data_IF_940400473168
#
_entry.id   IF_940400473168
#
_cell.length_a   1.000
_cell.length_b   1.000
_cell.length_c   1.000
_cell.angle_alpha   90.00
_cell.angle_beta   90.00
_cell.angle_gamma   90.00
#
_symmetry.space_group_name_H-M   'P 1'
#
loop_
_entity.id
_entity.type
_entity.pdbx_description
1 polymer ?
#
# COMPACT_ATOMS: atom_id res chain seq x y z
N UNK A 1 -4.77 -7.53 0.81
CA UNK A 1 -5.34 -7.56 -0.37
C UNK A 1 -4.02 -8.85 -1.01
N UNK A 2 -4.50 -10.05 -1.19
CA UNK A 2 -3.57 -10.91 -1.77
C UNK A 2 -3.65 -10.59 -3.12
N UNK A 3 -2.16 -10.46 -3.29
CA UNK A 3 -1.21 -9.98 -4.66
C UNK A 3 -2.13 -11.09 -5.94
N UNK A 4 -3.30 -11.58 -6.26
CA UNK A 4 -3.50 -12.56 -7.42
C UNK A 4 -1.89 -12.90 -8.38
N UNK A 5 -1.95 -13.84 -8.72
CA UNK A 5 -1.38 -14.28 -9.67
C UNK A 5 -1.12 -14.62 -10.80
N UNK A 6 -2.36 -14.54 -11.29
CA UNK A 6 -2.92 -14.51 -12.79
C UNK A 6 -4.04 -13.21 -13.06
N UNK A 7 -4.25 -13.00 -13.87
CA UNK A 7 -5.46 -12.30 -14.66
C UNK A 7 -6.73 -12.39 -13.83
N UNK A 8 -7.08 -13.90 -14.38
CA UNK A 8 -8.44 -14.55 -14.11
C UNK A 8 -8.23 -14.67 -12.40
N UNK A 9 -7.27 -14.67 -11.42
CA UNK A 9 -7.60 -14.86 -10.32
C UNK A 9 -7.92 -13.22 -10.06
N UNK A 10 -7.43 -11.94 -10.46
CA UNK A 10 -7.81 -11.08 -9.72
C UNK A 10 -9.26 -10.43 -10.93
N UNK A 11 -9.92 -11.23 -11.88
CA UNK A 11 -11.24 -10.92 -12.26
C UNK A 11 -12.04 -11.86 -11.34
N UNK A 12 -11.52 -12.81 -10.67
CA UNK A 12 -12.65 -13.09 -9.82
C UNK A 12 -12.58 -12.50 -8.25
N UNK A 13 -11.43 -11.52 -7.75
CA UNK A 13 -11.30 -11.00 -7.05
C UNK A 13 -12.17 -9.83 -7.22
N UNK A 14 -12.56 -9.45 -8.22
CA UNK A 14 -13.78 -8.51 -8.47
C UNK A 14 -14.77 -9.17 -8.81
N UNK A 15 -15.10 -9.97 -9.17
CA UNK A 15 -16.17 -10.90 -8.58
C UNK A 15 -16.95 -10.82 -7.85
N UNK A 16 -16.15 -11.13 -6.85
CA UNK A 16 -16.58 -11.57 -5.42
C UNK A 16 -16.00 -10.45 -4.53
N UNK A 17 -15.95 -9.20 -4.88
CA UNK A 17 -15.55 -8.22 -4.17
C UNK A 17 -16.56 -7.88 -3.35
N UNK A 18 -17.67 -8.38 -3.01
CA UNK A 18 -18.73 -7.89 -2.24
C UNK A 18 -19.07 -9.17 -1.12
N UNK A 19 -18.39 -10.08 -1.46
CA UNK A 19 -18.66 -11.49 -1.11
C UNK A 19 -19.40 -12.35 -1.34
N UNK A 20 -20.20 -12.10 -2.20
CA UNK A 20 -20.76 -12.97 -3.38
C UNK A 20 -20.47 -12.95 -5.04
N UNK A 21 -20.76 -13.94 -5.51
CA UNK A 21 -21.46 -14.22 -7.04
C UNK A 21 -22.32 -13.82 -7.32
N UNK A 22 -22.54 -12.62 -8.45
CA UNK A 22 -23.89 -12.52 -8.84
C UNK A 22 -24.21 -13.22 -10.36
N UNK A 23 -25.21 -13.34 -11.00
CA UNK A 23 -25.37 -14.07 -12.26
C UNK A 23 -24.64 -13.38 -13.39
N UNK A 24 -24.80 -11.98 -13.00
CA UNK A 24 -24.14 -11.42 -14.27
C UNK A 24 -22.34 -11.12 -14.14
N UNK A 25 -21.87 -11.77 -13.15
CA UNK A 25 -20.45 -11.41 -12.24
C UNK A 25 -19.80 -12.77 -13.14
N UNK A 26 -20.68 -14.08 -12.90
CA UNK A 26 -19.92 -15.63 -13.39
C UNK A 26 -20.69 -15.31 -15.27
N UNK A 27 -21.38 -14.69 -15.99
CA UNK A 27 -20.93 -14.49 -17.20
C UNK A 27 -20.29 -13.78 -17.76
N UNK A 28 -19.76 -12.49 -16.99
CA UNK A 28 -18.19 -11.76 -16.98
C UNK A 28 -17.14 -12.45 -17.22
N UNK A 29 -17.19 -13.54 -15.98
CA UNK A 29 -15.84 -14.58 -16.03
C UNK A 29 -15.64 -15.65 -16.89
N UNK A 30 -17.09 -15.97 -17.75
CA UNK A 30 -16.70 -16.35 -19.41
C UNK A 30 -16.36 -16.00 -19.69
N UNK A 31 -16.51 -14.74 -20.13
CA UNK A 31 -15.85 -13.44 -21.04
C UNK A 31 -14.64 -13.09 -20.80
N UNK A 32 -13.96 -13.16 -19.76
CA UNK A 32 -12.90 -13.19 -18.96
C UNK A 32 -11.74 -14.55 -19.11
N UNK A 33 -12.45 -15.47 -19.67
CA UNK A 33 -11.80 -17.04 -19.78
C UNK A 33 -11.86 -17.14 -21.07
N UNK A 34 -12.47 -16.92 -21.70
CA UNK A 34 -12.49 -16.35 -23.50
C UNK A 34 -11.36 -15.69 -23.75
N UNK A 35 -11.43 -14.69 -23.42
CA UNK A 35 -10.32 -13.85 -24.10
C UNK A 35 -8.88 -13.60 -23.21
N UNK A 36 -9.01 -14.48 -22.23
CA UNK A 36 -7.45 -15.10 -21.96
C UNK A 36 -7.21 -16.11 -22.21
N UNK A 37 -8.19 -16.68 -23.66
CA UNK A 37 -7.44 -18.03 -23.86
C UNK A 37 -7.41 -18.93 -22.93
N UNK A 38 -8.16 -18.81 -21.81
CA UNK A 38 -8.14 -20.20 -20.88
C UNK A 38 -8.81 -21.41 -21.10
N UNK A 39 -8.14 -22.45 -21.02
CA UNK A 39 -9.29 -24.20 -21.32
C UNK A 39 -10.03 -23.54 -19.79
N UNK A 40 -11.17 -25.07 -19.95
CA UNK A 40 -12.38 -24.98 -18.91
C UNK A 40 -11.26 -25.79 -17.90
N UNK A 41 -10.64 -27.04 -18.03
CA UNK A 41 -9.26 -27.27 -17.38
C UNK A 41 -9.01 -26.61 -16.54
N UNK A 42 -8.32 -25.29 -16.85
CA UNK A 42 -7.24 -24.32 -16.58
C UNK A 42 -8.17 -23.52 -15.52
N UNK A 43 -9.29 -22.98 -15.73
CA UNK A 43 -10.28 -22.38 -14.92
C UNK A 43 -10.53 -23.22 -13.43
N UNK A 44 -11.13 -24.09 -13.70
CA UNK A 44 -11.56 -24.95 -12.71
C UNK A 44 -10.63 -25.09 -11.52
N UNK A 45 -8.94 -25.37 -12.22
CA UNK A 45 -8.41 -25.26 -11.35
C UNK A 45 -7.80 -24.41 -10.05
N UNK A 46 -8.19 -23.16 -11.33
CA UNK A 46 -7.78 -21.76 -10.42
C UNK A 46 -8.85 -21.16 -9.86
N UNK A 47 -10.10 -21.57 -10.12
CA UNK A 47 -11.48 -21.62 -9.22
C UNK A 47 -11.81 -22.25 -8.20
N UNK A 48 -11.22 -23.56 -8.05
CA UNK A 48 -11.12 -24.85 -7.25
C UNK A 48 -10.16 -24.25 -6.01
N UNK A 49 -8.82 -23.75 -6.16
CA UNK A 49 -8.19 -22.95 -5.35
C UNK A 49 -8.43 -21.86 -4.66
N UNK A 50 -9.11 -21.00 -5.65
CA UNK A 50 -9.66 -19.93 -4.75
C UNK A 50 -10.67 -20.11 -3.85
N UNK A 51 -11.58 -20.86 -3.77
CA UNK A 51 -13.35 -21.53 -3.28
C UNK A 51 -12.10 -22.19 -1.93
N UNK A 52 -10.72 -23.02 -1.73
CA UNK A 52 -10.55 -23.13 -0.91
C UNK A 52 -9.84 -21.85 -0.27
N UNK A 53 -9.75 -20.74 -0.84
CA UNK A 53 -9.31 -19.61 0.11
C UNK A 53 -10.37 -18.59 0.56
N UNK A 54 -11.79 -18.83 0.01
CA UNK A 54 -12.87 -18.56 0.44
C UNK A 54 -13.46 -18.85 2.04
N UNK A 55 -12.97 -20.02 2.57
CA UNK A 55 -13.50 -20.67 3.44
C UNK A 55 -13.37 -19.53 5.09
N UNK A 56 -13.21 -18.32 4.94
CA UNK A 56 -12.84 -17.29 5.70
C UNK A 56 -13.37 -15.90 5.15
N UNK A 57 -14.38 -15.79 4.59
CA UNK A 57 -14.91 -14.57 3.89
C UNK A 57 -16.57 -14.48 4.13
N UNK A 58 -16.65 -13.72 5.12
CA UNK A 58 -17.85 -13.39 5.92
C UNK A 58 -18.66 -12.58 4.73
N UNK A 59 -19.68 -13.07 4.56
CA UNK A 59 -21.14 -13.00 3.29
C UNK A 59 -20.94 -10.73 3.94
N UNK A 60 -21.07 -9.95 2.92
CA UNK A 60 -20.79 -8.61 3.26
C UNK A 60 -22.11 -8.02 2.36
N UNK A 61 -22.85 -8.40 1.37
CA UNK A 61 -23.55 -8.10 0.64
C UNK A 61 -24.25 -8.67 -0.61
N UNK A 62 -25.07 -8.37 -1.55
CA UNK A 62 -25.76 -9.12 -2.17
C UNK A 62 -25.41 -9.17 -3.00
N UNK A 63 -24.43 -9.18 -3.96
CA UNK A 63 -23.52 -9.38 -5.10
C UNK A 63 -23.29 -8.12 -6.55
N UNK A 64 -22.81 -6.89 -5.89
CA UNK A 64 -22.58 -5.62 -6.88
C UNK A 64 -21.43 -5.69 -7.27
N UNK A 65 -20.42 -6.88 -7.17
CA UNK A 65 -19.28 -7.48 -7.53
C UNK A 65 -18.64 -6.95 -9.32
N UNK A 66 -19.72 -7.30 -10.00
CA UNK A 66 -20.05 -8.11 -11.66
C UNK A 66 -19.80 -6.01 -11.99
N UNK A 67 -20.22 -5.22 -11.26
CA UNK A 67 -20.02 -3.58 -11.94
C UNK A 67 -18.30 -3.71 -11.44
N UNK A 68 -17.73 -3.41 -10.89
CA UNK A 68 -16.12 -3.90 -10.94
C UNK A 68 -15.23 -4.79 -12.12
N UNK A 69 -15.61 -5.73 -12.26
CA UNK A 69 -15.13 -6.89 -13.06
C UNK A 69 -15.97 -6.74 -14.92
N UNK A 70 -16.83 -5.54 -14.75
CA UNK A 70 -17.44 -5.07 -16.00
C UNK A 70 -17.03 -4.06 -16.69
N UNK A 71 -16.11 -3.20 -15.78
CA UNK A 71 -15.05 -2.00 -15.35
C UNK A 71 -13.94 -2.34 -16.29
N UNK A 72 -13.34 -3.57 -15.45
CA UNK A 72 -11.78 -3.79 -15.76
C UNK A 72 -12.28 -4.31 -17.36
N UNK A 73 -12.96 -5.66 -17.21
CA UNK A 73 -12.69 -6.11 -18.80
C UNK A 73 -13.11 -4.83 -20.19
N UNK A 74 -13.68 -3.70 -19.45
CA UNK A 74 -13.77 -2.23 -20.88
C UNK A 74 -12.81 -1.74 -21.07
N UNK A 75 -11.87 -1.74 -19.76
CA UNK A 75 -10.44 -1.03 -19.84
C UNK A 75 -9.46 -2.35 -20.94
N UNK A 76 -9.74 -3.27 -20.42
CA UNK A 76 -8.69 -4.50 -21.09
C UNK A 76 -8.79 -4.37 -22.93
N UNK A 77 -10.06 -3.72 -23.44
CA UNK A 77 -10.10 -3.66 -24.48
C UNK A 77 -9.90 -3.03 -25.70
N UNK A 78 -8.81 -2.16 -24.83
CA UNK A 78 -7.91 -1.03 -25.76
C UNK A 78 -6.87 -1.26 -25.65
N UNK A 79 -6.27 -2.36 -26.69
CA UNK A 79 -5.06 -3.50 -26.58
C UNK A 79 -3.82 -2.57 -27.10
N UNK A 80 -4.01 -1.50 -28.46
CA UNK A 80 -2.60 -0.79 -28.93
C UNK A 80 -2.12 0.29 -27.68
N UNK A 81 -3.00 0.86 -26.68
CA UNK A 81 -2.52 1.60 -25.43
C UNK A 81 -1.79 0.90 -23.97
N UNK A 82 -2.42 -0.60 -24.24
CA UNK A 82 -1.96 -1.57 -23.47
C UNK A 82 -0.70 -2.17 -23.63
N UNK A 83 0.02 -1.70 -24.88
CA UNK A 83 1.15 -2.76 -25.36
C UNK A 83 2.39 -1.73 -24.68
N UNK A 84 1.61 -0.45 -25.34
CA UNK A 84 2.49 0.86 -24.77
C UNK A 84 2.59 1.10 -23.48
N UNK A 85 1.97 0.69 -22.90
CA UNK A 85 1.79 0.95 -21.25
C UNK A 85 2.43 -0.06 -20.62
N UNK A 86 2.19 -1.41 -20.83
CA UNK A 86 2.72 -2.60 -20.43
C UNK A 86 4.77 -2.10 -21.39
N UNK A 87 5.15 -1.57 -22.25
CA UNK A 87 6.75 -1.38 -22.20
C UNK A 87 7.05 -0.71 -21.62
N UNK A 88 5.93 0.43 -21.35
CA UNK A 88 6.73 1.33 -20.02
C UNK A 88 6.54 0.97 -18.46
N UNK A 89 5.60 0.06 -18.51
CA UNK A 89 5.76 -0.48 -17.22
C UNK A 89 7.14 -1.41 -16.98
N UNK A 90 7.33 -1.99 -17.93
CA UNK A 90 8.71 -3.26 -17.83
C UNK A 90 10.02 -2.07 -17.86
N UNK A 91 9.73 -0.53 -18.38
CA UNK A 91 11.44 -0.23 -18.12
C UNK A 91 11.56 0.17 -16.59
N UNK A 92 10.16 0.58 -16.14
CA UNK A 92 9.79 1.67 -14.87
C UNK A 92 10.44 0.50 -13.79
N UNK A 93 10.03 -0.97 -14.16
CA UNK A 93 10.44 -2.48 -13.51
C UNK A 93 11.87 -2.51 -13.18
N UNK A 94 12.57 -2.61 -14.24
CA UNK A 94 13.91 -2.57 -14.23
C UNK A 94 14.73 -1.47 -13.48
N UNK A 95 14.37 -0.02 -13.32
CA UNK A 95 15.12 1.37 -12.78
C UNK A 95 14.43 0.73 -11.51
N UNK A 96 13.18 0.47 -11.10
CA UNK A 96 13.24 0.48 -9.64
C UNK A 96 14.27 -0.95 -9.10
N UNK A 97 14.53 -1.50 -9.71
CA UNK A 97 15.43 -2.53 -9.18
C UNK A 97 14.62 -3.72 -9.08
N UNK A 98 13.57 -4.42 -9.30
CA UNK A 98 12.98 -5.70 -8.49
C UNK A 98 13.78 -7.13 -8.56
N UNK A 99 13.41 -7.51 -7.39
CA UNK A 99 13.87 -8.77 -7.09
C UNK A 99 13.89 -9.83 -8.58
N UNK A 100 13.89 -10.85 -8.78
CA UNK A 100 14.07 -11.93 -9.33
C UNK A 100 12.54 -12.86 -9.35
N UNK A 101 12.25 -13.17 -8.21
CA UNK A 101 10.93 -13.08 -7.66
C UNK A 101 9.88 -12.82 -8.27
N UNK A 102 10.01 -11.45 -7.92
CA UNK A 102 8.83 -9.84 -8.24
C UNK A 102 8.69 -10.11 -9.56
N UNK A 103 10.29 -9.87 -10.37
CA UNK A 103 9.79 -9.94 -11.97
C UNK A 103 8.98 -11.21 -12.70
N UNK A 104 9.53 -12.42 -12.01
CA UNK A 104 9.08 -13.28 -12.54
C UNK A 104 7.56 -13.07 -12.20
N UNK A 105 6.49 -12.97 -11.34
CA UNK A 105 5.50 -12.76 -11.04
C UNK A 105 4.55 -11.17 -11.84
N UNK A 106 5.41 -10.38 -12.23
CA UNK A 106 5.24 -9.40 -13.07
C UNK A 106 4.99 -9.70 -14.74
N UNK A 107 6.08 -10.74 -15.04
CA UNK A 107 6.03 -10.89 -16.50
C UNK A 107 5.11 -11.91 -16.34
N UNK A 108 4.56 -12.98 -15.80
CA UNK A 108 3.66 -13.90 -15.40
C UNK A 108 2.07 -13.59 -15.76
N UNK A 109 1.92 -12.73 -14.70
CA UNK A 109 1.02 -11.83 -14.83
C UNK A 109 0.51 -10.98 -16.14
N UNK A 110 1.68 -10.47 -16.90
CA UNK A 110 1.80 -9.42 -17.71
C UNK A 110 1.77 -10.61 -19.20
N UNK A 111 2.22 -12.24 -19.02
CA UNK A 111 1.65 -13.05 -20.08
C UNK A 111 0.45 -13.86 -19.88
N UNK A 112 -0.18 -13.55 -19.12
CA UNK A 112 -1.68 -13.82 -18.58
C UNK A 112 -2.42 -12.86 -19.50
N UNK A 113 -1.98 -11.43 -19.35
CA UNK A 113 -3.03 -10.49 -20.19
C UNK A 113 -2.57 -10.79 -22.08
N UNK A 114 -1.67 -11.33 -22.33
CA UNK A 114 -1.33 -11.02 -23.65
C UNK A 114 -0.16 -10.51 -24.24
N UNK A 115 0.26 -9.32 -22.77
CA UNK A 115 1.13 -8.18 -22.80
C UNK A 115 2.66 -8.62 -22.29
N UNK A 116 3.04 -10.05 -22.30
CA UNK A 116 4.24 -10.28 -21.58
C UNK A 116 5.64 -10.08 -22.78
N UNK A 117 5.12 -10.28 -23.86
CA UNK A 117 6.16 -9.68 -25.08
C UNK A 117 6.94 -8.37 -24.53
N UNK A 118 5.66 -7.29 -24.77
CA UNK A 118 5.57 -5.81 -24.70
C UNK A 118 6.43 -5.51 -23.16
N UNK A 119 5.65 -5.76 -22.27
CA UNK A 119 6.69 -6.11 -20.84
C UNK A 119 8.16 -5.98 -20.57
N UNK A 120 8.25 -7.18 -21.62
CA UNK A 120 9.53 -7.35 -21.75
C UNK A 120 10.80 -6.75 -22.28
N UNK A 121 10.61 -6.39 -23.39
CA UNK A 121 11.01 -5.55 -24.40
C UNK A 121 11.06 -4.31 -23.78
N UNK A 122 10.21 -3.48 -22.55
CA UNK A 122 10.51 -2.69 -22.09
C UNK A 122 11.90 -2.39 -20.86
N UNK A 123 12.38 -3.54 -20.53
CA UNK A 123 12.97 -3.96 -19.44
C UNK A 123 14.63 -4.23 -20.53
N UNK A 124 14.49 -4.98 -21.69
CA UNK A 124 15.57 -5.19 -22.21
C UNK A 124 15.91 -3.87 -23.11
N UNK A 125 15.01 -3.12 -24.20
CA UNK A 125 15.57 -2.27 -24.55
C UNK A 125 15.46 -0.50 -24.10
N UNK A 126 16.16 -0.29 -23.01
CA UNK A 126 16.17 0.33 -22.41
C UNK A 126 16.35 2.28 -23.32
N UNK A 127 16.98 2.11 -24.18
CA UNK A 127 16.87 3.36 -25.24
C UNK A 127 15.72 4.19 -25.86
N UNK A 128 14.75 3.17 -25.44
CA UNK A 128 13.55 3.07 -27.15
C UNK A 128 12.03 3.44 -25.67
N UNK A 129 12.25 3.67 -24.95
CA UNK A 129 10.90 4.00 -24.01
C UNK A 129 11.33 4.87 -22.71
N UNK A 130 10.77 5.76 -22.50
CA UNK A 130 10.84 6.40 -21.46
C UNK A 130 9.95 5.55 -19.98
N UNK A 131 10.37 5.57 -18.81
CA UNK A 131 9.98 5.01 -17.57
C UNK A 131 8.43 6.05 -17.40
N UNK A 132 7.30 5.40 -16.65
CA UNK A 132 5.98 5.80 -16.87
C UNK A 132 5.55 5.93 -15.10
N UNK A 133 4.82 6.79 -14.80
CA UNK A 133 4.23 7.05 -13.91
C UNK A 133 2.73 6.88 -13.74
N UNK A 134 2.18 6.89 -15.38
CA UNK A 134 1.19 6.93 -15.79
C UNK A 134 0.65 5.83 -16.34
N UNK A 135 -0.26 4.96 -16.12
CA UNK A 135 -0.85 3.67 -17.26
C UNK A 135 -2.32 3.56 -17.20
N UNK A 136 -2.67 2.91 -18.47
CA UNK A 136 -4.86 2.55 -17.94
C UNK A 136 -4.90 1.76 -17.38
N UNK A 137 -5.82 2.34 -16.55
CA UNK A 137 -6.54 1.04 -15.44
C UNK A 137 -6.49 -0.09 -15.68
N UNK A 138 -6.78 -0.95 -16.82
CA UNK A 138 -6.58 -2.43 -16.74
C UNK A 138 -5.01 -2.66 -16.40
N UNK A 139 -4.24 -2.16 -16.17
CA UNK A 139 -2.50 -2.27 -15.84
C UNK A 139 -2.64 -2.28 -14.39
N UNK A 140 -3.57 -1.54 -13.93
CA UNK A 140 -3.22 -1.21 -12.18
C UNK A 140 -2.71 -2.81 -11.50
N UNK A 141 -3.54 -3.75 -11.64
CA UNK A 141 -2.69 -5.13 -11.17
C UNK A 141 -1.27 -5.34 -11.22
N UNK A 142 -0.80 -5.23 -12.87
CA UNK A 142 0.76 -5.75 -13.02
C UNK A 142 1.25 -4.09 -12.43
N UNK A 143 0.80 -2.98 -12.42
CA UNK A 143 1.80 -2.39 -11.21
C UNK A 143 1.77 -2.37 -10.09
N UNK A 144 0.97 -3.14 -9.50
CA UNK A 144 0.93 -3.38 -8.06
C UNK A 144 2.17 -4.54 -8.32
N UNK A 145 1.93 -5.09 -8.80
CA UNK A 145 3.11 -6.54 -8.67
C UNK A 145 4.26 -5.97 -8.43
N UNK A 146 4.36 -5.10 -9.62
CA UNK A 146 5.96 -4.41 -9.29
C UNK A 146 6.14 -3.05 -8.39
N UNK A 147 5.25 -2.96 -7.68
CA UNK A 147 5.19 -1.98 -6.61
C UNK A 147 5.13 -0.74 -6.94
N UNK A 148 4.45 -0.22 -8.40
CA UNK A 148 4.36 1.06 -8.38
C UNK A 148 2.73 1.55 -7.97
N UNK A 149 1.52 0.49 -7.85
CA UNK A 149 0.43 0.95 -7.48
C UNK A 149 -0.14 0.29 -6.29
N UNK A 150 -0.65 0.69 -5.46
CA UNK A 150 -1.67 0.55 -4.47
C UNK A 150 -3.27 1.50 -4.33
N UNK A 151 -3.95 1.45 -5.88
CA UNK A 151 -5.08 2.09 -6.19
C UNK A 151 -5.82 0.59 -6.78
N UNK A 152 -6.88 0.52 -6.24
CA UNK A 152 -8.52 0.12 -7.27
C UNK A 152 -8.71 1.37 -7.33
N UNK A 153 -9.31 1.30 -8.84
CA UNK A 153 -10.38 2.06 -9.33
C UNK A 153 -11.79 1.55 -8.76
N UNK A 154 -12.77 2.53 -8.57
CA UNK A 154 -14.18 2.28 -8.76
C UNK A 154 -14.90 3.37 -8.50
N UNK A 155 -16.18 3.53 -8.99
CA UNK A 155 -16.66 4.98 -9.42
C UNK A 155 -17.69 5.82 -8.01
N UNK A 156 -17.25 7.52 -8.28
CA UNK A 156 -17.61 8.16 -7.02
C UNK A 156 -18.97 7.81 -6.45
N UNK A 157 -18.98 7.92 -4.97
CA UNK A 157 -20.10 8.64 -4.27
C UNK A 157 -19.60 10.04 -4.20
N UNK A 158 -20.11 11.36 -4.79
CA UNK A 158 -19.94 12.54 -4.59
C UNK A 158 -20.52 12.35 -2.84
N UNK A 159 -19.78 12.55 -1.99
CA UNK A 159 -19.60 13.30 -0.95
C UNK A 159 -19.65 14.14 -0.58
N UNK A 160 -20.83 15.40 -0.62
CA UNK A 160 -20.54 16.62 -0.10
C UNK A 160 -19.32 17.01 1.17
N UNK A 161 -17.92 17.32 0.98
CA UNK A 161 -17.28 17.13 1.63
C UNK A 161 -17.33 18.56 2.20
N UNK A 162 -17.73 18.72 3.89
CA UNK A 162 -17.71 19.56 4.88
C UNK A 162 -16.28 19.75 4.83
N UNK A 163 -15.17 20.29 4.49
CA UNK A 163 -13.53 21.21 5.20
C UNK A 163 -13.89 21.22 6.53
N UNK A 164 -13.29 20.62 7.63
CA UNK A 164 -13.06 21.43 9.10
C UNK A 164 -11.71 20.82 9.76
N UNK A 165 -11.78 22.33 9.65
CA UNK A 165 -10.28 22.80 10.76
C UNK A 165 -8.73 22.10 10.75
N UNK A 166 -8.60 21.05 10.84
CA UNK A 166 -7.28 20.06 11.98
C UNK A 166 -6.71 19.59 10.56
N UNK A 167 -5.93 20.06 9.77
CA UNK A 167 -5.42 19.88 8.92
C UNK A 167 -4.20 18.76 9.58
N UNK A 168 -3.95 17.53 8.98
CA UNK A 168 -2.65 16.27 9.64
C UNK A 168 -1.52 16.42 8.76
N UNK A 169 -1.77 16.73 7.15
CA UNK A 169 -1.23 16.45 6.27
C UNK A 169 -1.23 17.69 5.33
N UNK A 170 -0.25 18.25 5.12
CA UNK A 170 0.00 19.63 4.12
C UNK A 170 1.18 19.38 3.73
N UNK A 171 1.13 19.76 2.25
CA UNK A 171 1.64 19.53 1.16
C UNK A 171 2.03 20.81 0.61
N UNK A 172 2.45 21.84 0.97
CA UNK A 172 2.96 23.59 0.14
C UNK A 172 3.32 23.54 -0.84
N UNK A 173 3.15 24.18 -2.09
CA UNK A 173 3.79 24.65 -3.20
C UNK A 173 3.39 23.30 -4.23
N UNK A 174 2.40 22.92 -4.37
CA UNK A 174 1.63 21.69 -5.09
C UNK A 174 0.50 22.16 -5.79
N UNK A 175 0.88 22.39 -7.74
CA UNK A 175 -0.48 22.86 -8.00
C UNK A 175 -1.71 21.61 -8.24
N UNK A 176 -1.57 20.91 -7.25
CA UNK A 176 -2.40 19.76 -7.59
C UNK A 176 -3.18 19.56 -5.45
N UNK A 177 -4.39 18.76 -5.92
CA UNK A 177 -5.43 18.52 -5.00
C UNK A 177 -5.33 17.22 -4.32
N UNK A 178 -5.29 17.15 -2.76
CA UNK A 178 -5.80 16.04 -1.64
C UNK A 178 -6.83 14.95 -3.10
N UNK A 179 -5.95 13.96 -2.55
CA UNK A 179 -7.08 12.73 -3.20
C UNK A 179 -7.46 11.55 -2.11
N UNK A 180 -8.68 11.23 -2.06
CA UNK A 180 -8.75 9.90 -1.33
C UNK A 180 -8.34 8.87 -1.21
N UNK A 181 -7.62 8.93 0.17
CA UNK A 181 -7.08 7.28 0.35
C UNK A 181 -7.45 6.19 0.53
N UNK A 182 -7.33 5.21 -0.20
CA UNK A 182 -8.38 3.81 0.28
C UNK A 182 -7.73 3.14 1.58
N UNK A 183 -6.27 3.73 1.41
CA UNK A 183 -5.17 2.67 2.16
C UNK A 183 -4.81 3.47 3.58
N UNK A 184 -5.72 4.49 3.62
CA UNK A 184 -5.73 5.21 4.80
C UNK A 184 -7.49 5.88 4.97
N UNK A 185 -7.93 5.60 5.33
CA UNK A 185 -9.75 5.98 4.78
C UNK A 185 -9.90 7.13 5.68
N UNK A 186 -9.37 7.03 7.13
CA UNK A 186 -9.63 8.04 7.84
C UNK A 186 -8.91 9.60 7.21
N UNK A 187 -7.87 9.69 6.46
CA UNK A 187 -7.59 10.72 5.47
C UNK A 187 -8.71 11.20 4.78
N UNK A 188 -9.27 12.67 5.47
CA UNK A 188 -10.10 12.85 4.52
C UNK A 188 -9.89 14.35 3.57
N UNK A 189 -9.66 14.17 1.95
CA UNK A 189 -8.85 15.19 1.32
C UNK A 189 -9.95 16.65 1.29
N UNK A 190 -9.45 17.75 1.56
CA UNK A 190 -9.55 18.80 1.30
C UNK A 190 -9.65 19.36 -0.36
N UNK A 191 -10.64 19.57 -0.55
CA UNK A 191 -11.10 19.76 -2.17
C UNK A 191 -9.90 20.98 -2.77
N UNK A 192 -9.65 21.82 -2.13
CA UNK A 192 -9.29 22.99 -2.70
C UNK A 192 -8.03 23.16 -2.51
N UNK A 193 -6.55 22.36 -1.86
CA UNK A 193 -5.91 22.23 -1.27
C UNK A 193 -4.90 20.95 -1.52
N UNK A 194 -3.82 20.62 -1.03
CA UNK A 194 -3.14 19.51 -0.96
C UNK A 194 -3.09 19.04 0.74
N UNK A 195 -4.20 19.17 1.10
CA UNK A 195 -4.51 19.19 2.40
C UNK A 195 -5.11 18.12 2.91
N UNK A 196 -4.81 16.90 3.81
CA UNK A 196 -5.47 15.99 4.40
C UNK A 196 -5.95 16.71 5.62
N UNK A 197 -6.98 15.86 6.11
CA UNK A 197 -8.06 16.27 7.67
C UNK A 197 -8.21 14.74 8.03
N UNK A 198 -8.03 14.78 9.60
CA UNK A 198 -8.04 12.78 10.01
C UNK A 198 -9.21 12.74 10.90
N UNK A 199 -10.10 11.56 10.71
CA UNK A 199 -11.38 11.17 11.07
C UNK A 199 -11.26 9.90 11.91
N UNK A 200 -9.78 9.58 12.14
CA UNK A 200 -9.05 8.39 13.29
C UNK A 200 -9.72 9.19 14.57
N UNK A 201 -9.29 8.07 15.79
CA UNK A 201 -9.78 7.99 17.40
C UNK A 201 -8.42 9.03 17.32
N UNK A 202 -7.45 8.95 17.47
CA UNK A 202 -6.23 10.15 17.99
C UNK A 202 -6.17 10.95 17.55
N UNK A 203 -6.28 12.03 18.38
CA UNK A 203 -6.01 13.66 17.40
C UNK A 203 -4.60 13.84 17.26
N UNK A 204 -4.70 15.10 16.50
CA UNK A 204 -3.37 15.30 16.51
C UNK A 204 -2.81 16.50 17.27
N UNK A 205 -1.77 16.43 17.86
CA UNK A 205 -0.91 17.65 18.93
C UNK A 205 -0.74 18.68 18.51
N UNK A 206 -1.33 20.12 18.73
CA UNK A 206 -1.54 21.37 18.35
C UNK A 206 -1.18 21.43 16.64
N UNK A 207 -1.31 22.42 15.93
CA UNK A 207 -1.54 22.77 15.05
C UNK A 207 -0.12 22.60 13.87
N UNK A 208 -0.41 22.15 12.56
CA UNK A 208 0.75 21.85 11.73
C UNK A 208 1.81 22.97 11.66
N UNK A 209 3.12 22.96 11.85
CA UNK A 209 4.31 24.04 11.12
C UNK A 209 4.37 24.31 10.21
N UNK A 210 4.93 25.36 10.03
CA UNK A 210 5.28 25.98 8.63
C UNK A 210 6.53 24.61 7.76
N UNK A 211 6.61 24.68 6.38
CA UNK A 211 6.61 23.28 6.41
C UNK A 211 6.65 23.42 4.94
N UNK A 212 7.12 22.63 3.83
CA UNK A 212 6.67 22.55 2.30
C UNK A 212 6.01 21.11 2.44
N UNK A 213 6.43 19.94 3.28
CA UNK A 213 5.43 18.76 3.39
C UNK A 213 5.80 18.47 4.72
N UNK A 214 4.55 18.45 5.19
CA UNK A 214 4.31 17.64 7.05
C UNK A 214 3.11 16.74 7.47
N UNK A 215 3.47 16.24 8.31
CA UNK A 215 2.59 15.02 8.57
C UNK A 215 2.57 14.68 10.46
N UNK A 216 1.66 14.98 10.43
CA UNK A 216 0.86 14.74 11.87
C UNK A 216 1.29 12.94 12.43
N UNK A 217 1.97 13.33 14.05
CA UNK A 217 2.44 11.76 14.27
C UNK A 217 1.46 10.93 14.17
N UNK A 218 0.03 11.17 14.38
CA UNK A 218 -1.60 10.51 14.38
C UNK A 218 -1.25 9.73 13.03
N UNK A 219 -1.13 10.21 12.10
CA UNK A 219 -1.11 9.59 10.82
C UNK A 219 -0.04 8.13 10.65
N UNK A 220 1.04 8.74 10.89
CA UNK A 220 2.94 7.65 11.01
C UNK A 220 2.51 6.69 11.56
N UNK A 221 1.23 6.60 12.85
CA UNK A 221 0.90 5.36 13.41
C UNK A 221 -0.07 4.47 13.33
N UNK A 222 -1.33 5.22 12.74
CA UNK A 222 -1.74 4.65 11.72
C UNK A 222 -1.50 3.80 10.75
N UNK A 223 -0.44 4.70 9.93
CA UNK A 223 0.45 3.67 8.68
C UNK A 223 1.29 2.80 9.33
N UNK A 224 1.88 2.89 10.26
CA UNK A 224 2.68 1.87 10.96
C UNK A 224 1.32 0.26 11.51
N UNK A 225 0.71 1.01 12.09
CA UNK A 225 -0.22 -0.02 12.56
C UNK A 225 -0.98 -0.63 11.60
N UNK A 226 -1.48 0.19 10.13
CA UNK A 226 -1.65 -0.92 8.79
C UNK A 226 -0.73 -1.78 8.12
N UNK A 227 0.87 -1.06 8.49
CA UNK A 227 1.91 -1.88 7.50
C UNK A 227 1.95 -3.35 8.62
N UNK A 228 1.94 -3.23 9.91
CA UNK A 228 1.62 -4.59 11.02
C UNK A 228 0.47 -5.72 10.69
N UNK A 229 -0.13 -5.02 10.57
CA UNK A 229 -1.85 -5.52 10.20
C UNK A 229 -1.55 -6.16 8.88
N UNK A 230 -1.32 -5.60 8.25
CA UNK A 230 -1.22 -6.09 6.78
C UNK A 230 -0.42 -7.43 6.82
N UNK A 231 0.77 -7.40 7.26
CA UNK A 231 1.32 -8.56 7.69
C UNK A 231 0.43 -9.56 8.10
N UNK A 232 0.08 -9.52 9.24
CA UNK A 232 -0.45 -10.08 9.56
C UNK A 232 -1.46 -10.90 9.07
N UNK A 233 -2.90 -10.53 8.21
CA UNK A 233 -3.56 -10.89 7.17
C UNK A 233 -2.83 -11.65 6.06
N UNK A 234 -1.48 -11.57 5.79
CA UNK A 234 -0.42 -12.37 4.83
C UNK A 234 -0.48 -13.81 5.11
N UNK A 235 -0.66 -13.98 6.87
CA UNK A 235 0.09 -14.79 7.20
C UNK A 235 1.41 -14.79 7.85
N UNK A 236 2.06 -13.53 7.40
CA UNK A 236 3.50 -13.39 7.95
C UNK A 236 3.57 -12.92 9.23
N UNK A 237 4.86 -13.34 9.75
CA UNK A 237 4.85 -12.49 11.05
C UNK A 237 5.34 -10.82 10.95
N UNK A 238 4.47 -10.27 11.84
CA UNK A 238 4.49 -9.04 12.07
C UNK A 238 5.58 -8.11 11.64
N UNK A 239 6.81 -8.72 12.52
CA UNK A 239 7.92 -8.18 12.64
C UNK A 239 9.35 -9.34 12.75
N UNK A 240 10.55 -8.93 12.55
CA UNK A 240 11.41 -9.86 12.64
C UNK A 240 11.76 -9.95 14.09
N UNK A 241 11.74 -11.37 14.52
CA UNK A 241 12.28 -11.90 16.11
C UNK A 241 10.67 -12.12 16.86
N UNK A 242 9.78 -11.74 16.02
CA UNK A 242 8.25 -11.92 16.94
C UNK A 242 8.02 -13.46 17.59
N UNK A 243 7.32 -13.13 18.97
CA UNK A 243 7.78 -14.61 19.68
C UNK A 243 7.00 -15.59 18.98
N UNK A 244 6.71 -16.89 18.94
CA UNK A 244 5.94 -18.12 18.74
C UNK A 244 4.55 -17.80 19.21
N UNK A 245 3.50 -18.06 19.27
CA UNK A 245 2.09 -17.93 19.24
C UNK A 245 1.88 -16.62 19.97
N UNK A 246 2.75 -15.46 19.93
CA UNK A 246 2.28 -14.03 20.29
C UNK A 246 1.66 -13.70 19.53
N UNK A 247 0.74 -12.84 19.98
CA UNK A 247 -0.76 -11.71 19.77
C UNK A 247 -0.43 -10.52 19.62
N UNK A 248 -0.50 -9.58 18.60
CA UNK A 248 -0.55 -8.12 18.45
C UNK A 248 -1.47 -7.86 18.91
N UNK A 249 -1.69 -6.80 20.16
CA UNK A 249 -2.67 -5.96 20.25
C UNK A 249 -3.07 -4.73 19.59
N UNK A 250 -4.01 -4.85 18.20
CA UNK A 250 -3.13 -4.10 17.28
C UNK A 250 -3.67 -2.47 17.62
N UNK A 251 -4.65 -2.15 18.77
CA UNK A 251 -5.18 -1.09 19.25
C UNK A 251 -4.19 -0.18 19.83
N UNK A 252 -3.29 -1.34 20.51
CA UNK A 252 -2.02 -0.78 21.68
C UNK A 252 -0.44 -0.27 20.54
N UNK A 253 -0.73 -0.01 19.74
CA UNK A 253 0.58 0.39 18.50
C UNK A 253 0.72 1.96 19.01
N UNK A 254 1.62 2.29 19.35
CA UNK A 254 1.44 3.45 19.94
C UNK A 254 2.58 4.79 19.95
N UNK A 255 2.84 5.75 18.99
CA UNK A 255 3.85 6.73 19.02
C UNK A 255 3.84 7.87 19.91
N UNK A 256 4.89 8.04 20.57
CA UNK A 256 5.49 8.95 21.31
C UNK A 256 6.67 9.49 21.16
N UNK A 257 6.39 11.32 21.01
CA UNK A 257 7.47 11.96 20.89
C UNK A 257 8.41 12.48 22.49
N UNK A 258 9.52 12.70 22.28
CA UNK A 258 9.78 13.30 23.64
C UNK A 258 11.06 14.03 22.70
N UNK A 259 11.16 15.70 22.61
CA UNK A 259 12.19 16.08 21.84
C UNK A 259 12.44 15.73 20.28
N UNK A 260 13.68 15.35 19.88
CA UNK A 260 14.03 14.76 19.07
C UNK A 260 13.77 13.13 19.38
N UNK A 261 13.75 12.31 20.02
CA UNK A 261 13.29 10.95 20.12
C UNK A 261 12.01 10.59 19.68
N UNK A 262 11.75 9.56 19.21
CA UNK A 262 10.71 9.03 18.70
C UNK A 262 10.59 7.66 18.79
N UNK A 263 9.88 7.03 19.95
CA UNK A 263 9.33 5.78 20.65
C UNK A 263 8.46 5.08 19.89
N UNK A 264 8.64 4.16 19.63
CA UNK A 264 7.31 3.52 19.62
C UNK A 264 7.34 2.30 20.14
N UNK A 265 6.17 2.00 20.75
CA UNK A 265 5.82 0.79 21.60
C UNK A 265 4.14 0.45 21.05
N UNK A 266 4.19 -0.95 21.89
CA UNK A 266 3.27 -2.11 21.44
C UNK A 266 3.07 -3.35 22.80
N UNK A 267 2.07 -3.57 22.70
CA UNK A 267 1.50 -4.81 23.80
C UNK A 267 1.61 -5.91 23.08
N UNK A 268 2.28 -6.88 23.71
CA UNK A 268 2.44 -8.30 22.92
C UNK A 268 1.07 -8.96 24.02
N UNK A 269 0.10 -10.08 23.57
CA UNK A 269 0.00 -11.19 24.34
C UNK A 269 0.82 -12.35 24.23
N UNK A 270 1.30 -12.64 24.84
CA UNK A 270 2.49 -14.14 24.74
C UNK A 270 1.47 -15.34 24.94
N UNK A 271 -0.22 -15.00 25.44
CA UNK A 271 -1.00 -16.10 25.87
C UNK A 271 -0.76 -16.41 27.51
N UNK A 272 -0.53 -17.64 27.87
CA UNK A 272 -0.17 -18.23 29.05
C UNK A 272 1.01 -17.58 30.01
N UNK A 273 2.21 -16.71 29.44
CA UNK A 273 2.91 -15.82 30.00
C UNK A 273 2.47 -14.55 29.82
N UNK A 274 1.47 -14.01 29.92
CA UNK A 274 0.60 -12.58 30.15
C UNK A 274 0.98 -11.54 28.98
N UNK A 275 0.56 -10.08 29.41
CA UNK A 275 0.90 -9.79 27.93
C UNK A 275 1.85 -8.48 28.25
N UNK A 276 3.03 -8.36 27.34
CA UNK A 276 4.46 -7.57 27.76
C UNK A 276 4.23 -6.43 27.03
N UNK A 277 5.14 -5.40 27.20
CA UNK A 277 5.06 -3.87 26.24
C UNK A 277 6.04 -3.64 25.66
N UNK A 278 6.57 -4.46 24.82
CA UNK A 278 7.79 -3.96 24.14
C UNK A 278 7.73 -2.79 23.46
N UNK A 279 9.26 -2.20 22.75
CA UNK A 279 9.07 -0.82 22.75
C UNK A 279 10.48 -0.18 22.08
N UNK A 280 11.03 0.55 21.18
CA UNK A 280 11.62 0.46 20.38
C UNK A 280 12.01 2.00 19.69
N UNK A 281 13.79 2.90 20.03
CA UNK A 281 13.62 4.60 19.88
C UNK A 281 14.10 4.77 18.58
N UNK A 282 14.29 5.54 18.11
CA UNK A 282 15.05 6.66 16.98
C UNK A 282 14.87 7.70 17.38
N UNK A 283 16.29 8.41 17.02
CA UNK A 283 16.75 9.96 17.48
C UNK A 283 16.38 10.37 16.00
N UNK A 284 15.65 11.57 15.79
CA UNK A 284 15.71 12.20 14.64
C UNK A 284 16.53 13.37 14.64
N UNK A 285 18.18 13.58 13.94
CA UNK A 285 19.08 14.67 14.54
C UNK A 285 19.53 15.10 13.12
N UNK A 286 19.52 16.41 12.66
CA UNK A 286 20.03 17.18 11.88
C UNK A 286 19.83 16.02 10.17
N UNK A 287 18.65 15.88 10.17
CA UNK A 287 17.80 15.21 8.89
C UNK A 287 18.52 13.75 8.64
N UNK A 288 18.54 13.25 9.64
CA UNK A 288 18.95 12.13 9.67
C UNK A 288 18.44 10.92 10.46
N UNK A 289 17.82 9.35 10.54
CA UNK A 289 17.07 9.07 11.62
C UNK A 289 18.21 7.82 12.09
N UNK A 290 18.63 7.79 13.22
CA UNK A 290 19.35 7.02 14.27
C UNK A 290 18.91 6.13 15.12
N UNK A 291 19.19 4.92 15.34
CA UNK A 291 18.78 4.10 15.79
C UNK A 291 18.91 3.89 17.18
N UNK A 292 18.68 3.55 18.48
CA UNK A 292 19.10 3.26 19.78
C UNK A 292 19.18 1.61 19.67
N UNK A 293 20.35 1.67 20.38
CA UNK A 293 20.65 0.17 21.16
C UNK A 293 19.34 -0.13 21.76
N UNK A 294 19.54 -2.08 21.71
CA UNK A 294 18.67 -2.27 22.43
C UNK A 294 19.13 -1.97 23.79
N UNK A 295 17.67 -2.88 24.98
CA UNK A 295 18.27 -2.73 26.22
C UNK A 295 19.55 -3.55 26.79
N UNK A 296 20.24 -3.55 27.94
CA UNK A 296 21.01 -4.38 28.32
C UNK A 296 20.99 -5.41 28.94
N UNK A 297 20.87 -6.60 28.62
CA UNK A 297 20.63 -8.07 29.51
C UNK A 297 19.23 -8.54 28.81
N UNK A 298 19.02 -8.28 27.62
CA UNK A 298 18.12 -8.90 26.77
C UNK A 298 18.69 -10.06 25.85
N UNK A 299 18.21 -11.11 25.93
CA UNK A 299 18.36 -12.60 25.14
C UNK A 299 18.26 -11.86 23.53
N UNK A 300 18.81 -12.98 22.83
CA UNK A 300 18.83 -13.02 21.31
C UNK A 300 17.66 -12.76 20.99
N UNK A 301 16.07 -13.59 21.44
CA UNK A 301 14.49 -13.15 20.98
C UNK A 301 14.26 -12.22 21.09
N UNK A 302 14.51 -11.00 22.59
CA UNK A 302 14.07 -9.75 22.26
C UNK A 302 14.83 -8.72 22.05
N UNK A 303 16.35 -9.05 21.64
CA UNK A 303 17.15 -8.35 20.43
C UNK A 303 16.32 -8.51 19.23
N UNK A 304 15.98 -9.40 18.70
CA UNK A 304 15.93 -9.66 17.59
C UNK A 304 14.27 -8.51 17.15
N UNK A 305 13.86 -8.81 18.13
CA UNK A 305 12.14 -8.00 18.11
C UNK A 305 12.26 -6.63 18.77
N UNK A 306 12.79 -6.14 19.41
CA UNK A 306 13.46 -4.72 18.99
C UNK A 306 14.40 -4.45 17.90
N UNK A 307 14.93 -4.83 17.33
CA UNK A 307 15.53 -4.29 16.01
C UNK A 307 14.27 -4.73 14.94
N UNK A 308 13.49 -5.59 15.02
CA UNK A 308 12.28 -5.69 14.38
C UNK A 308 11.45 -4.51 14.33
N UNK A 309 10.89 -3.98 15.43
CA UNK A 309 10.03 -2.91 15.77
C UNK A 309 10.72 -1.47 15.38
N UNK A 310 12.55 -1.56 15.39
CA UNK A 310 13.11 -0.12 14.54
C UNK A 310 13.18 0.01 12.87
N UNK A 311 12.82 -1.64 12.62
CA UNK A 311 13.04 -1.62 11.14
C UNK A 311 11.55 -0.93 10.84
N UNK A 312 10.39 -1.50 11.08
CA UNK A 312 9.19 -1.03 11.33
C UNK A 312 9.00 0.72 11.41
N UNK A 313 9.54 1.05 12.45
CA UNK A 313 9.65 2.95 12.83
C UNK A 313 10.48 2.98 10.85
N UNK A 314 11.23 2.46 11.03
CA UNK A 314 11.69 3.21 9.76
C UNK A 314 11.06 2.84 8.68
N UNK A 315 10.91 1.96 8.34
CA UNK A 315 10.43 2.00 7.45
C UNK A 315 8.91 2.59 7.29
N UNK A 316 8.09 2.70 8.49
CA UNK A 316 6.57 3.85 8.27
C UNK A 316 7.32 5.30 7.80
N UNK A 317 8.22 5.35 8.39
CA UNK A 317 8.92 6.95 8.04
C UNK A 317 9.80 7.34 6.61
N UNK A 318 9.99 6.06 5.79
CA UNK A 318 9.98 6.36 4.91
C UNK A 318 8.94 6.03 3.55
N UNK A 319 8.25 5.29 4.07
CA UNK A 319 7.07 4.83 2.91
C UNK A 319 6.40 6.03 2.75
N UNK A 320 5.57 6.22 4.30
CA UNK A 320 4.59 7.41 4.10
C UNK A 320 4.59 8.68 3.48
N UNK A 321 5.75 9.28 3.38
CA UNK A 321 5.78 10.64 2.91
C UNK A 321 5.91 10.20 1.55
N UNK A 322 6.52 9.44 0.57
CA UNK A 322 6.69 8.85 -0.54
C UNK A 322 5.07 8.82 -0.92
N UNK A 323 4.42 7.81 -0.26
CA UNK A 323 3.15 6.96 -0.76
C UNK A 323 2.45 8.44 -0.79
N UNK A 324 2.43 9.48 -0.03
CA UNK A 324 1.50 10.66 0.22
C UNK A 324 1.98 11.52 -1.23
N UNK A 325 3.44 11.56 -1.38
CA UNK A 325 3.70 12.13 -3.33
C UNK A 325 3.08 11.60 -4.02
N UNK A 326 3.26 10.36 -4.35
CA UNK A 326 2.85 9.42 -5.61
C UNK A 326 1.30 9.83 -5.47
N UNK A 327 0.41 9.67 -4.21
CA UNK A 327 -1.20 9.50 -4.27
C UNK A 327 -1.29 11.32 -4.88
N UNK A 328 -0.97 12.38 -4.86
CA UNK A 328 -1.06 13.20 -5.53
C UNK A 328 0.08 13.49 -6.47
N UNK A 329 0.33 12.64 -7.26
CA UNK A 329 1.34 12.63 -8.65
C UNK A 329 2.65 13.46 -8.41
N UNK A 330 3.45 13.90 -7.34
CA UNK A 330 4.24 15.11 -7.40
C UNK A 330 5.57 14.33 -7.68
N UNK A 331 6.23 15.18 -8.04
CA UNK A 331 7.74 14.99 -8.95
C UNK A 331 8.36 15.09 -7.85
N UNK A 332 8.61 15.81 -6.93
CA UNK A 332 9.28 15.69 -5.81
C UNK A 332 9.53 14.74 -4.92
N UNK A 333 10.71 14.36 -4.02
CA UNK A 333 10.64 13.34 -3.13
C UNK A 333 11.17 14.06 -1.86
N UNK A 334 10.58 12.99 -0.74
CA UNK A 334 11.11 13.47 0.61
C UNK A 334 12.72 13.42 0.96
N UNK A 335 13.35 14.60 1.17
CA UNK A 335 14.63 14.72 1.34
C UNK A 335 14.98 15.16 3.10
N UNK A 336 15.29 16.34 4.04
CA UNK A 336 15.82 16.12 5.07
C UNK A 336 14.57 15.68 6.00
N UNK A 337 14.24 15.59 6.84
CA UNK A 337 13.62 15.32 7.98
C UNK A 337 13.87 16.04 9.37
N UNK A 338 12.43 16.27 9.80
CA UNK A 338 12.94 16.99 11.08
C UNK A 338 11.50 16.99 11.81
N UNK A 339 11.49 16.49 13.50
CA UNK A 339 10.38 16.00 14.08
C UNK A 339 10.28 17.34 15.17
N UNK A 340 9.17 18.21 14.74
CA UNK A 340 8.80 19.03 16.04
C UNK A 340 7.78 18.89 16.36
N UNK A 341 7.24 18.69 17.85
CA UNK A 341 6.11 18.94 18.48
C UNK A 341 4.79 18.10 17.93
N UNK A 342 5.11 16.60 17.60
CA UNK A 342 3.83 15.61 17.18
C UNK A 342 3.98 15.54 15.20
N UNK A 343 5.02 16.40 14.87
CA UNK A 343 5.21 16.71 13.58
C UNK A 343 6.10 16.46 12.68
N UNK A 344 5.99 15.66 11.91
CA UNK A 344 7.37 15.69 10.61
C UNK A 344 7.16 16.26 10.18
N UNK A 345 8.35 16.93 9.52
CA UNK A 345 8.68 18.21 8.88
C UNK A 345 9.50 17.65 7.05
N UNK A 346 9.62 17.25 6.62
CA UNK A 346 10.14 17.06 4.94
C UNK A 346 10.53 18.13 4.22
N UNK A 347 11.56 18.20 3.82
CA UNK A 347 12.11 19.00 2.92
C UNK A 347 11.83 18.09 1.24
N UNK A 348 11.11 19.19 0.56
CA UNK A 348 10.61 18.58 -0.92
C UNK A 348 12.01 18.71 -1.72
N UNK A 349 12.66 18.06 -2.53
CA UNK A 349 14.24 17.66 -3.20
C UNK A 349 13.30 17.38 -4.67
N UNK A 350 13.95 17.87 -6.00
CA UNK A 350 13.93 17.47 -7.07
C UNK A 350 14.36 16.25 -7.19
N UNK A 351 13.89 14.83 -8.15
CA UNK A 351 14.12 13.79 -8.70
C UNK A 351 15.00 13.96 -9.46
N UNK A 352 16.62 14.52 -8.78
CA UNK A 352 18.08 14.39 -10.23
C UNK A 352 18.05 12.93 -10.66
#
# INVERSE_FOLDING_TARGET
MKLHQTPFEHGLALAWSDGALSRRGAQLLELLQSRLVLSDKQRAGIEEKWLQSLSNIQRRSFGDGDEALSNWLKALSNTDQLENAAKQLGRTALEIGLSKSTWKKAHQFAIGLGLGEPFAKGAWLEESVSPTSDWPEALDPLAIIIGLGMGEISPKPEIKINASKNPVIVINNTEKTAVKLKWLPDLIPDTNECVWSWNGENKPIGSPPSGEFVISLVVLEAWIKRLMLQRIERGDTPLTGWPKNAQLVPSSVILQQSGIELQLEMILDLGSHGLVKPWTRIVCEQGVINTTNPPQGLDKGWKSLHEGMTKMLKSGIDTLPRQLLIAVRSTKIPGKISLTKGWFNYELTDFN
#
